data_IF_260273594091
#
_entry.id   IF_260273594091
#
_cell.length_a   1.000
_cell.length_b   1.000
_cell.length_c   1.000
_cell.angle_alpha   90.00
_cell.angle_beta   90.00
_cell.angle_gamma   90.00
#
_symmetry.space_group_name_H-M   'P 1'
#
loop_
_entity.id
_entity.type
_entity.pdbx_description
1 polymer ?
#
# COMPACT_ATOMS: atom_id res chain seq x y z
N UNK A 1 -23.59 1.85 -16.66
CA UNK A 1 -23.90 0.91 -17.86
C UNK A 1 -25.49 1.40 -17.97
N UNK A 2 -25.63 2.44 -19.44
CA UNK A 2 -27.02 2.88 -19.41
C UNK A 2 -27.98 1.20 -19.62
N UNK A 3 -29.49 0.79 -19.24
CA UNK A 3 -30.42 -0.15 -20.26
C UNK A 3 -30.38 -0.36 -21.08
N UNK A 4 -30.27 0.96 -22.11
CA UNK A 4 -30.39 1.21 -24.02
C UNK A 4 -29.12 1.20 -24.08
N UNK A 5 -27.79 0.93 -23.48
CA UNK A 5 -26.64 0.63 -24.31
C UNK A 5 -26.97 -1.43 -24.38
N UNK A 6 -27.17 -1.85 -23.35
CA UNK A 6 -27.00 -3.34 -23.33
C UNK A 6 -28.61 -4.03 -24.14
N UNK A 7 -29.28 -2.89 -24.49
CA UNK A 7 -30.61 -3.58 -25.23
C UNK A 7 -30.22 -3.69 -26.56
N UNK A 8 -29.68 -2.11 -27.09
CA UNK A 8 -28.94 -2.02 -28.33
C UNK A 8 -28.06 -2.73 -28.79
N UNK A 9 -27.06 -3.42 -27.48
CA UNK A 9 -25.90 -4.62 -28.06
C UNK A 9 -26.47 -5.93 -28.53
N UNK A 10 -27.71 -6.60 -27.53
CA UNK A 10 -28.33 -7.84 -27.59
C UNK A 10 -29.02 -7.62 -28.65
N UNK A 11 -29.81 -6.57 -29.59
CA UNK A 11 -30.36 -6.40 -30.82
C UNK A 11 -29.54 -6.54 -31.67
N UNK A 12 -28.52 -5.95 -31.93
CA UNK A 12 -27.11 -5.65 -32.99
C UNK A 12 -26.03 -7.49 -33.30
N UNK A 13 -25.91 -7.75 -31.77
CA UNK A 13 -25.76 -9.07 -31.40
C UNK A 13 -26.48 -10.49 -32.43
N UNK A 14 -27.85 -10.02 -31.99
CA UNK A 14 -28.59 -10.92 -32.55
C UNK A 14 -29.49 -10.69 -34.23
N UNK A 15 -28.38 -10.10 -35.03
CA UNK A 15 -29.04 -9.47 -36.36
C UNK A 15 -30.13 -8.77 -36.32
N UNK A 16 -31.05 -8.08 -35.05
CA UNK A 16 -31.73 -7.32 -35.34
C UNK A 16 -31.12 -5.79 -35.69
N UNK A 17 -32.06 -5.05 -35.78
CA UNK A 17 -32.19 -3.64 -36.17
C UNK A 17 -32.78 -3.00 -34.43
N UNK A 18 -31.79 -2.38 -33.53
CA UNK A 18 -31.90 -2.12 -32.17
C UNK A 18 -32.87 -0.87 -32.66
N UNK A 19 -33.75 -0.61 -31.40
CA UNK A 19 -34.17 0.85 -31.48
C UNK A 19 -33.27 1.49 -31.09
N UNK A 20 -33.16 2.75 -31.42
CA UNK A 20 -31.75 4.00 -31.27
C UNK A 20 -32.28 4.93 -32.31
N UNK A 21 -31.37 5.75 -32.30
CA UNK A 21 -31.21 7.01 -33.12
C UNK A 21 -29.80 6.38 -34.35
N UNK A 22 -30.20 6.55 -35.81
CA UNK A 22 -29.65 5.88 -36.99
C UNK A 22 -27.99 5.87 -36.81
N UNK A 23 -27.51 7.12 -36.17
CA UNK A 23 -26.36 7.22 -35.44
C UNK A 23 -25.38 6.75 -34.91
N UNK A 24 -26.56 6.48 -33.63
CA UNK A 24 -25.88 5.64 -32.44
C UNK A 24 -25.76 3.69 -33.47
N UNK A 25 -27.03 3.58 -33.76
CA UNK A 25 -26.98 1.94 -34.22
C UNK A 25 -25.40 1.95 -35.31
N UNK A 26 -25.30 2.72 -35.97
CA UNK A 26 -24.05 2.80 -37.03
C UNK A 26 -22.98 2.55 -36.33
N UNK A 27 -22.71 3.75 -35.20
CA UNK A 27 -21.30 4.16 -34.64
C UNK A 27 -21.13 2.17 -33.71
N UNK A 28 -22.17 2.01 -33.05
CA UNK A 28 -22.25 0.66 -32.58
C UNK A 28 -21.85 -0.76 -33.46
N UNK A 29 -22.12 -0.69 -34.71
CA UNK A 29 -22.20 -1.45 -35.64
C UNK A 29 -20.91 -1.33 -35.79
N UNK A 30 -20.02 -0.35 -36.56
CA UNK A 30 -18.83 -0.36 -36.84
C UNK A 30 -18.11 -0.85 -35.55
N UNK A 31 -18.32 -0.17 -34.11
CA UNK A 31 -16.99 -1.15 -33.00
C UNK A 31 -17.42 -2.48 -32.51
N UNK A 32 -18.45 -2.87 -33.12
CA UNK A 32 -19.09 -4.45 -32.80
C UNK A 32 -18.45 -5.02 -34.38
N UNK A 33 -18.16 -4.54 -35.86
CA UNK A 33 -17.42 -5.29 -36.98
C UNK A 33 -15.95 -5.03 -36.47
N UNK A 34 -15.62 -4.38 -35.43
CA UNK A 34 -14.12 -4.43 -35.45
C UNK A 34 -13.38 -4.82 -34.50
N UNK A 35 -14.57 -4.84 -33.29
CA UNK A 35 -14.59 -6.21 -32.22
C UNK A 35 -14.34 -7.27 -33.34
N UNK A 36 -15.01 -8.12 -33.99
CA UNK A 36 -15.18 -8.74 -34.46
C UNK A 36 -14.37 -9.73 -35.43
N UNK A 37 -13.29 -8.75 -35.42
CA UNK A 37 -12.31 -8.52 -36.15
C UNK A 37 -10.87 -9.35 -35.42
N UNK A 38 -10.34 -10.61 -35.15
CA UNK A 38 -9.84 -11.44 -34.25
C UNK A 38 -8.06 -10.29 -34.56
N UNK A 39 -7.94 -10.05 -33.07
CA UNK A 39 -6.57 -9.19 -33.12
C UNK A 39 -5.45 -10.04 -33.78
N UNK A 40 -4.75 -9.31 -34.72
CA UNK A 40 -3.72 -9.92 -35.44
C UNK A 40 -2.25 -9.66 -34.81
N UNK A 41 -2.52 -9.41 -33.12
CA UNK A 41 -1.67 -9.04 -32.30
C UNK A 41 -1.59 -9.72 -31.71
N UNK A 42 -0.15 -10.72 -31.26
CA UNK A 42 -0.50 -12.07 -30.16
C UNK A 42 0.15 -10.72 -28.93
N UNK A 43 -0.66 -10.61 -28.41
CA UNK A 43 -0.64 -10.13 -26.89
C UNK A 43 1.10 -10.45 -26.14
N UNK A 44 2.45 -10.40 -25.82
CA UNK A 44 3.39 -10.85 -25.45
C UNK A 44 2.68 -11.35 -24.02
N UNK A 45 3.13 -12.96 -23.34
CA UNK A 45 2.92 -13.53 -22.41
C UNK A 45 3.28 -12.66 -20.80
N UNK A 46 4.16 -11.65 -21.35
CA UNK A 46 4.57 -10.58 -19.99
C UNK A 46 3.81 -9.83 -19.82
N UNK A 47 2.63 -9.25 -20.93
CA UNK A 47 2.04 -8.13 -21.04
C UNK A 47 1.35 -7.82 -19.64
N UNK A 48 0.37 -8.67 -19.38
CA UNK A 48 -0.49 -9.02 -17.79
C UNK A 48 0.93 -8.44 -16.63
N UNK A 49 1.52 -8.99 -16.64
CA UNK A 49 2.62 -9.03 -15.50
C UNK A 49 3.76 -7.56 -15.62
N UNK A 50 3.77 -6.85 -16.88
CA UNK A 50 4.32 -5.79 -17.14
C UNK A 50 2.87 -4.80 -16.34
N UNK A 51 1.68 -4.58 -16.81
CA UNK A 51 0.33 -3.65 -15.99
C UNK A 51 0.86 -3.78 -14.88
N UNK A 52 0.68 -5.46 -14.06
CA UNK A 52 0.57 -5.32 -12.75
C UNK A 52 1.75 -4.92 -12.02
N UNK A 53 3.50 -4.90 -12.70
CA UNK A 53 3.96 -4.32 -11.87
C UNK A 53 4.07 -2.74 -11.97
N UNK A 54 3.82 -2.18 -13.07
CA UNK A 54 3.79 -0.52 -13.41
C UNK A 54 2.65 -0.05 -12.00
N UNK A 55 1.75 -0.85 -11.83
CA UNK A 55 0.20 -0.39 -10.74
C UNK A 55 0.96 -0.44 -9.67
N UNK A 56 1.52 -1.71 -9.46
CA UNK A 56 2.23 -1.84 -7.96
C UNK A 56 3.03 -0.69 -7.75
N UNK A 57 3.85 -0.26 -8.35
CA UNK A 57 5.26 0.23 -8.21
C UNK A 57 4.65 1.82 -8.42
N UNK A 58 3.39 2.20 -8.93
CA UNK A 58 2.91 3.98 -8.79
C UNK A 58 2.27 3.42 -7.27
N UNK A 59 1.79 2.60 -6.94
CA UNK A 59 1.11 2.93 -5.54
C UNK A 59 2.47 2.95 -4.46
N UNK A 60 3.51 1.81 -4.42
CA UNK A 60 4.43 1.74 -3.76
C UNK A 60 5.47 3.10 -3.49
N UNK A 61 5.40 3.68 -4.89
CA UNK A 61 6.30 5.10 -4.49
C UNK A 61 5.71 5.95 -3.97
N UNK A 62 4.10 6.15 -3.65
CA UNK A 62 3.50 7.64 -3.27
C UNK A 62 3.15 6.97 -1.78
N UNK A 63 3.62 5.61 -1.25
CA UNK A 63 3.75 6.18 0.52
C UNK A 63 4.72 6.50 1.58
N UNK A 64 5.83 5.71 -0.18
CA UNK A 64 7.05 5.57 0.83
C UNK A 64 7.92 6.31 0.98
N UNK A 65 7.27 7.76 0.31
CA UNK A 65 8.86 9.20 0.48
C UNK A 65 7.68 9.95 1.59
N UNK A 66 6.54 9.90 1.84
CA UNK A 66 6.05 10.68 2.47
C UNK A 66 6.06 9.88 4.18
N UNK A 67 5.91 8.71 3.94
CA UNK A 67 6.30 8.18 5.44
C UNK A 67 7.75 8.28 6.28
N UNK A 68 8.55 8.62 5.15
CA UNK A 68 10.24 9.43 5.35
C UNK A 68 10.13 10.23 5.84
N UNK A 69 9.76 11.15 5.20
CA UNK A 69 9.32 12.41 5.76
C UNK A 69 8.98 12.91 6.50
N UNK A 70 7.78 12.10 6.74
CA UNK A 70 7.23 11.94 8.27
C UNK A 70 8.09 11.35 9.63
N UNK A 71 8.60 10.70 9.22
CA UNK A 71 9.97 10.24 10.39
C UNK A 71 10.66 11.12 10.51
N UNK A 72 11.55 11.67 9.23
CA UNK A 72 12.11 12.35 9.59
C UNK A 72 11.86 13.94 10.51
N UNK A 73 10.69 14.47 10.22
CA UNK A 73 10.52 15.02 11.27
C UNK A 73 10.07 14.77 12.41
N UNK A 74 9.54 13.73 12.99
CA UNK A 74 9.52 13.06 14.12
C UNK A 74 10.71 12.99 14.65
N UNK A 75 12.02 12.89 14.31
CA UNK A 75 13.13 12.59 14.51
C UNK A 75 13.47 14.18 14.71
N UNK A 76 13.49 15.47 13.88
CA UNK A 76 13.89 16.59 14.44
C UNK A 76 12.98 17.15 15.47
N UNK A 77 11.81 16.59 16.02
CA UNK A 77 11.03 17.77 16.93
C UNK A 77 11.27 16.79 18.14
N UNK A 78 11.84 15.23 18.29
CA UNK A 78 12.19 14.68 18.83
C UNK A 78 13.31 15.55 19.22
N UNK A 79 14.22 15.13 18.87
CA UNK A 79 15.70 16.60 19.35
C UNK A 79 14.80 17.36 19.41
N UNK A 80 14.71 18.53 18.73
CA UNK A 80 14.23 19.79 19.55
C UNK A 80 13.51 20.08 20.56
N UNK A 81 12.39 18.88 21.08
CA UNK A 81 12.02 18.70 22.23
C UNK A 81 13.37 18.48 23.40
N UNK A 82 14.14 17.59 23.02
CA UNK A 82 15.18 16.80 24.10
C UNK A 82 15.83 17.98 24.49
N UNK A 83 16.43 19.07 23.51
CA UNK A 83 17.10 20.24 23.55
C UNK A 83 16.65 21.11 24.63
N UNK A 84 15.43 21.43 24.64
CA UNK A 84 14.49 22.16 25.06
C UNK A 84 14.27 22.03 26.29
N UNK A 85 14.02 20.87 26.48
CA UNK A 85 13.97 20.07 28.20
C UNK A 85 15.21 20.25 29.25
N UNK A 86 16.57 19.79 28.26
CA UNK A 86 17.76 20.96 29.28
C UNK A 86 18.18 22.21 29.14
N UNK A 87 17.61 23.00 28.10
CA UNK A 87 17.29 24.36 28.38
C UNK A 87 17.01 24.30 29.72
N UNK A 88 15.32 24.43 29.37
CA UNK A 88 14.38 24.54 30.72
C UNK A 88 14.34 24.00 31.81
N UNK A 89 14.92 22.93 31.69
CA UNK A 89 15.41 21.98 33.25
C UNK A 89 16.71 22.27 34.36
N UNK A 90 17.72 23.23 33.24
CA UNK A 90 19.10 23.07 33.63
C UNK A 90 19.71 21.78 33.95
N UNK A 91 19.03 20.65 33.12
CA UNK A 91 19.57 19.38 33.15
C UNK A 91 20.98 19.52 33.01
N UNK A 92 22.07 19.33 34.59
CA UNK A 92 23.18 18.92 34.37
C UNK A 92 23.14 17.62 34.57
N UNK A 93 23.71 16.82 33.00
CA UNK A 93 24.65 15.72 32.82
C UNK A 93 25.15 15.17 34.01
N UNK A 94 24.49 14.42 35.39
CA UNK A 94 25.02 14.35 36.63
C UNK A 94 25.26 12.49 36.53
N UNK A 95 26.04 12.48 35.77
CA UNK A 95 26.39 11.22 35.80
C UNK A 95 26.16 10.11 36.74
N UNK A 96 25.66 10.44 38.24
CA UNK A 96 25.21 9.96 39.14
C UNK A 96 23.58 8.81 38.12
N UNK A 97 23.11 9.54 37.27
CA UNK A 97 21.80 8.52 36.70
C UNK A 97 22.46 7.23 36.39
N UNK A 98 23.51 7.71 35.43
CA UNK A 98 24.57 5.99 35.20
C UNK A 98 25.07 5.50 36.46
N UNK A 99 25.11 5.89 37.16
CA UNK A 99 25.66 5.27 39.05
C UNK A 99 24.04 4.77 39.67
N UNK A 100 22.79 5.47 39.11
CA UNK A 100 21.71 4.95 39.68
C UNK A 100 21.10 3.74 38.66
N UNK A 101 21.54 4.18 37.18
CA UNK A 101 20.98 2.90 36.24
C UNK A 101 22.19 1.43 36.66
N UNK A 102 23.42 1.90 37.48
CA UNK A 102 24.23 0.47 37.54
C UNK A 102 23.24 -0.01 38.55
N UNK A 103 22.22 0.63 39.76
CA UNK A 103 21.75 -0.34 40.67
C UNK A 103 20.53 -0.77 40.39
N UNK A 104 20.00 -0.50 39.14
CA UNK A 104 19.19 -0.57 38.90
C UNK A 104 18.84 -1.79 37.65
N UNK A 105 20.23 -2.66 37.78
CA UNK A 105 20.70 -3.64 36.57
C UNK A 105 19.22 -4.83 36.38
N UNK A 106 18.86 -4.55 37.30
CA UNK A 106 17.67 -5.58 37.28
C UNK A 106 16.68 -5.54 35.98
N UNK A 107 16.55 -3.91 36.31
CA UNK A 107 15.51 -3.33 35.84
C UNK A 107 15.66 -3.48 33.92
N UNK A 108 17.15 -3.15 33.34
CA UNK A 108 17.58 -3.27 32.67
C UNK A 108 17.84 -4.54 31.36
N UNK A 109 18.20 -5.72 32.99
CA UNK A 109 18.22 -7.05 32.55
C UNK A 109 16.66 -7.29 32.32
N UNK A 110 15.78 -7.05 32.51
CA UNK A 110 13.83 -6.91 32.47
C UNK A 110 13.62 -6.74 31.70
N UNK A 111 13.86 -5.23 31.05
CA UNK A 111 13.55 -4.76 29.58
C UNK A 111 14.34 -5.42 28.13
N UNK A 112 15.69 -5.98 28.06
CA UNK A 112 15.80 -6.89 27.84
C UNK A 112 15.45 -8.36 27.51
N UNK A 113 15.22 -8.48 28.33
CA UNK A 113 14.52 -10.04 28.53
C UNK A 113 12.91 -10.01 27.98
N UNK A 114 12.38 -8.82 28.57
CA UNK A 114 10.82 -8.64 28.13
C UNK A 114 10.75 -8.42 26.56
N UNK A 115 11.66 -7.45 26.00
CA UNK A 115 11.31 -7.74 24.80
C UNK A 115 12.20 -8.46 23.81
N UNK A 116 12.91 -9.20 24.03
CA UNK A 116 13.39 -10.25 23.79
C UNK A 116 12.54 -11.57 23.40
N UNK A 117 11.79 -11.25 24.49
CA UNK A 117 10.26 -12.19 25.05
C UNK A 117 8.95 -11.76 24.24
N UNK A 118 8.61 -10.83 24.02
CA UNK A 118 7.93 -9.87 22.77
C UNK A 118 8.42 -10.11 20.99
N UNK A 119 9.32 -10.23 21.43
CA UNK A 119 10.27 -10.53 19.82
C UNK A 119 9.64 -11.67 19.20
N UNK A 120 9.93 -13.23 20.42
CA UNK A 120 9.93 -14.61 20.30
C UNK A 120 8.35 -14.65 20.35
N UNK A 121 7.45 -14.19 20.72
CA UNK A 121 6.02 -14.06 20.95
C UNK A 121 5.20 -14.04 19.44
N UNK A 122 5.77 -12.72 19.09
CA UNK A 122 5.74 -12.05 17.41
C UNK A 122 5.88 -13.38 16.70
N UNK A 123 7.04 -13.61 16.57
CA UNK A 123 7.58 -14.84 16.13
C UNK A 123 6.83 -15.72 16.10
N UNK A 124 5.94 -16.17 17.32
CA UNK A 124 5.08 -17.60 17.12
C UNK A 124 3.63 -17.26 17.09
N UNK A 125 2.93 -16.39 17.24
CA UNK A 125 2.04 -15.95 16.87
C UNK A 125 2.27 -16.21 14.88
N UNK A 126 2.85 -14.99 14.45
CA UNK A 126 3.01 -15.12 13.67
C UNK A 126 3.18 -16.78 12.37
N UNK A 127 3.85 -17.02 12.88
CA UNK A 127 4.21 -18.98 12.46
C UNK A 127 3.19 -19.55 12.42
N UNK A 128 1.76 -19.31 13.45
CA UNK A 128 0.88 -19.58 13.60
C UNK A 128 -0.29 -19.41 12.48
N UNK A 129 0.20 -18.19 11.70
CA UNK A 129 -0.70 -17.74 11.02
C UNK A 129 -0.37 -18.14 9.97
N UNK A 130 0.27 -18.41 9.37
CA UNK A 130 1.09 -19.16 7.79
C UNK A 130 0.96 -20.32 7.49
N UNK A 131 0.31 -21.90 9.02
CA UNK A 131 -0.42 -22.77 8.90
C UNK A 131 -1.45 -22.82 8.51
N UNK A 132 -2.27 -21.77 8.55
CA UNK A 132 -3.53 -22.05 8.53
C UNK A 132 -4.43 -21.52 6.75
N UNK A 133 -3.36 -21.68 5.79
CA UNK A 133 -3.59 -21.32 4.60
C UNK A 133 -3.77 -22.36 3.73
#
# INVERSE_FOLDING_TARGET
>A
MNIHDEEMQKNLEAGRSGPGDEIDVKAYRHVFDALRQEPEFVLPHAFANRVIRALVQQQTEKTTTREYVWFGVGIVLLLAAFITAIVLTDFKFDVGVFTAVKNYKGLLLFAIVFISLLHLLDKRLLRNKRTAS
#
